data_IF_772091508453
#
_entry.id   IF_772091508453
#
_cell.length_a   1.000
_cell.length_b   1.000
_cell.length_c   1.000
_cell.angle_alpha   90.00
_cell.angle_beta   90.00
_cell.angle_gamma   90.00
#
_symmetry.space_group_name_H-M   'P 1'
#
loop_
_entity.id
_entity.type
_entity.pdbx_description
1 polymer ?
#
# COMPACT_ATOMS: atom_id res chain seq x y z
N UNK A 1 10.69 5.13 -13.57
CA UNK A 1 10.33 4.02 -12.28
C UNK A 1 8.84 3.71 -12.54
N UNK A 2 8.54 2.60 -11.71
CA UNK A 2 7.01 2.48 -11.98
C UNK A 2 6.52 2.20 -10.61
N UNK A 3 5.36 2.44 -10.28
CA UNK A 3 4.19 2.85 -9.06
C UNK A 3 3.47 1.37 -8.89
N UNK A 4 3.78 1.08 -7.97
CA UNK A 4 3.47 -0.64 -7.70
C UNK A 4 1.99 0.27 -6.42
N UNK A 5 0.65 -0.47 -6.45
CA UNK A 5 -0.32 -0.76 -5.50
C UNK A 5 -0.71 -2.23 -4.85
N UNK A 6 -0.69 -2.15 -3.55
CA UNK A 6 -1.49 -3.45 -3.10
C UNK A 6 -2.97 -3.58 -3.38
N UNK A 7 -2.83 -4.33 -3.71
CA UNK A 7 -4.94 -4.65 -3.50
C UNK A 7 -5.20 -5.89 -2.37
N UNK A 8 -5.61 -5.66 -1.11
CA UNK A 8 -5.59 -6.71 0.34
C UNK A 8 -7.08 -7.20 0.22
N UNK A 9 -7.77 -7.98 0.68
CA UNK A 9 -8.85 -8.53 1.20
C UNK A 9 -9.10 -8.89 2.57
N UNK A 10 -9.93 -8.70 3.56
CA UNK A 10 -10.18 -9.71 3.86
C UNK A 10 -11.30 -10.90 4.11
N UNK A 11 -11.36 -11.98 4.62
CA UNK A 11 -12.51 -13.09 4.50
C UNK A 11 -13.90 -12.37 4.51
N UNK A 12 -14.98 -12.64 3.57
CA UNK A 12 -16.52 -12.01 3.16
C UNK A 12 -16.24 -10.43 3.29
N UNK A 13 -14.85 -9.98 2.57
CA UNK A 13 -14.79 -8.58 2.29
C UNK A 13 -14.60 -8.02 0.98
N UNK A 14 -14.74 -6.32 0.68
CA UNK A 14 -14.45 -5.94 -0.49
C UNK A 14 -13.47 -6.25 -0.53
N UNK A 15 -12.56 -5.88 -1.77
CA UNK A 15 -10.97 -5.52 -1.66
C UNK A 15 -11.18 -4.07 -1.67
N UNK A 16 -9.90 -4.06 -1.05
CA UNK A 16 -9.61 -2.21 -0.99
C UNK A 16 -7.83 -2.31 -1.39
N UNK A 17 -7.55 -1.01 -2.10
CA UNK A 17 -6.08 -0.55 -1.95
C UNK A 17 -5.34 0.02 -0.90
N UNK A 18 -4.04 -0.77 -0.72
CA UNK A 18 -3.60 -0.03 0.25
C UNK A 18 -1.61 0.57 -0.28
N UNK A 19 -1.11 1.72 -0.04
CA UNK A 19 0.09 2.22 -0.42
C UNK A 19 0.34 2.26 -1.75
N UNK A 20 1.40 2.90 -1.93
CA UNK A 20 1.97 2.90 -3.30
C UNK A 20 3.41 2.68 -3.15
N UNK A 21 4.22 2.00 -3.87
CA UNK A 21 5.77 2.13 -3.70
C UNK A 21 6.41 2.26 -4.73
N UNK A 22 7.37 2.43 -5.47
CA UNK A 22 8.57 2.97 -6.26
C UNK A 22 9.28 1.72 -6.59
N UNK A 23 9.63 1.72 -7.48
CA UNK A 23 10.46 0.50 -8.07
C UNK A 23 11.39 0.97 -8.99
N UNK A 24 12.28 0.66 -9.16
CA UNK A 24 13.54 0.80 -10.70
C UNK A 24 12.78 0.03 -12.14
N UNK A 25 12.98 0.94 -13.24
CA UNK A 25 12.17 -0.05 -14.48
C UNK A 25 13.19 -1.67 -14.53
N UNK A 26 12.86 -3.01 -14.47
CA UNK A 26 13.57 -3.75 -14.88
C UNK A 26 13.35 -4.13 -13.69
N UNK A 27 13.08 -3.89 -12.35
CA UNK A 27 12.90 -4.67 -10.91
C UNK A 27 12.07 -5.77 -10.87
N UNK A 28 12.25 -6.78 -10.40
CA UNK A 28 11.34 -8.26 -10.57
C UNK A 28 9.84 -7.73 -9.39
N UNK A 29 9.03 -8.28 -9.84
CA UNK A 29 7.68 -8.03 -9.42
C UNK A 29 7.68 -7.98 -7.48
N UNK A 30 8.87 -9.22 -7.01
CA UNK A 30 8.95 -9.14 -5.87
C UNK A 30 9.57 -8.29 -4.86
N UNK A 31 10.29 -7.13 -5.57
CA UNK A 31 10.94 -5.96 -5.31
C UNK A 31 9.70 -5.48 -4.34
N UNK A 32 8.89 -4.94 -5.54
CA UNK A 32 7.45 -4.17 -5.34
C UNK A 32 6.99 -4.79 -4.29
N UNK A 33 6.39 -6.31 -4.18
CA UNK A 33 5.75 -6.98 -2.98
C UNK A 33 6.41 -6.78 -2.03
N UNK A 34 7.17 -6.97 -1.65
CA UNK A 34 8.33 -6.79 -0.66
C UNK A 34 8.16 -5.65 0.28
N UNK A 35 8.44 -4.54 -0.50
CA UNK A 35 8.17 -2.78 0.13
C UNK A 35 6.64 -2.65 0.50
N UNK A 36 5.81 -3.38 -0.51
CA UNK A 36 4.54 -2.92 0.06
C UNK A 36 4.21 -3.94 1.56
N UNK A 37 4.72 -4.94 1.04
CA UNK A 37 4.45 -6.21 2.47
C UNK A 37 5.22 -5.55 4.13
N UNK A 38 6.47 -4.69 3.46
CA UNK A 38 6.70 -3.81 4.52
C UNK A 38 6.31 -2.90 5.40
N UNK A 39 5.48 -1.69 4.64
CA UNK A 39 5.15 -0.72 4.85
C UNK A 39 4.00 -1.06 5.07
N UNK A 40 2.82 -2.00 4.74
CA UNK A 40 1.92 -2.16 5.38
C UNK A 40 1.81 -2.73 7.08
N UNK A 41 2.91 -3.74 6.65
CA UNK A 41 3.20 -4.01 8.55
C UNK A 41 3.30 -3.09 9.60
N UNK A 42 4.16 -1.77 9.04
CA UNK A 42 4.79 -0.59 9.55
C UNK A 42 3.45 0.00 9.86
N UNK A 43 2.56 0.11 8.95
CA UNK A 43 1.73 1.04 9.73
C UNK A 43 0.47 0.34 9.85
N UNK A 44 0.53 -0.91 9.94
CA UNK A 44 -0.85 -1.75 10.44
C UNK A 44 -0.61 -1.60 12.19
N UNK A 45 1.28 -2.12 12.38
CA UNK A 45 1.42 -1.94 13.80
C UNK A 45 1.25 -0.09 14.49
N UNK A 46 0.72 0.37 13.46
CA UNK A 46 0.83 1.93 13.94
C UNK A 46 -0.81 1.97 14.45
N UNK A 47 -1.85 1.48 13.53
CA UNK A 47 -2.53 2.07 13.77
C UNK A 47 -4.06 0.95 14.43
N UNK A 48 -3.68 -0.54 14.02
CA UNK A 48 -4.59 -1.56 14.90
C UNK A 48 -4.17 -2.27 15.89
N UNK A 49 -5.16 -2.55 16.72
CA UNK A 49 -4.07 -3.54 17.82
C UNK A 49 -4.06 -5.03 16.89
N UNK A 50 -2.93 -5.81 18.11
CA UNK A 50 -1.91 -7.17 17.29
C UNK A 50 -2.84 -8.17 17.49
N UNK A 51 -4.53 -8.56 17.66
CA UNK A 51 -5.13 -9.13 17.57
C UNK A 51 -5.96 -8.69 16.80
N UNK A 52 -5.91 -8.19 15.48
CA UNK A 52 -6.49 -7.80 14.29
C UNK A 52 -6.31 -8.73 13.25
N UNK A 53 -7.06 -9.45 12.74
CA UNK A 53 -6.61 -10.49 11.57
C UNK A 53 -6.39 -9.50 10.46
N UNK A 54 -5.05 -9.96 9.89
CA UNK A 54 -4.21 -9.60 8.74
C UNK A 54 -4.97 -9.81 7.23
N UNK A 55 -5.36 -8.70 6.45
CA UNK A 55 -6.17 -9.18 4.81
C UNK A 55 -5.35 -9.97 4.45
N UNK A 56 -5.28 -10.41 3.10
CA UNK A 56 -4.63 -11.49 2.37
C UNK A 56 -3.65 -10.28 1.00
N UNK A 57 -3.04 -10.61 0.88
CA UNK A 57 -2.64 -9.65 -0.03
C UNK A 57 -2.94 -10.66 -1.66
N UNK A 58 -3.71 -9.80 -2.15
CA UNK A 58 -4.41 -10.60 -3.68
C UNK A 58 -3.40 -10.29 -4.72
N UNK A 59 -3.48 -9.00 -5.26
CA UNK A 59 -2.50 -8.84 -6.64
C UNK A 59 -1.51 -7.12 -6.31
N UNK A 60 -1.01 -7.18 -7.12
CA UNK A 60 -0.41 -5.90 -7.21
C UNK A 60 -0.33 -5.27 -8.43
N UNK A 61 -1.33 -4.23 -8.48
CA UNK A 61 -1.92 -2.96 -9.39
C UNK A 61 -0.76 -2.45 -9.58
N UNK A 62 -0.21 -1.70 -11.21
CA UNK A 62 -0.10 -0.30 -11.68
C UNK A 62 -0.54 0.54 -10.85
N UNK A 63 0.45 1.72 -10.14
CA UNK A 63 0.00 2.44 -9.07
C UNK A 63 -0.01 4.04 -10.56
N UNK A 64 -0.36 4.88 -9.41
CA UNK A 64 -0.09 6.29 -10.01
C UNK A 64 0.66 7.58 -8.73
N UNK A 65 1.15 8.01 -8.71
CA UNK A 65 1.43 9.03 -7.56
C UNK A 65 1.05 10.25 -7.59
N UNK A 66 0.24 11.05 -7.33
CA UNK A 66 0.28 12.41 -7.26
C UNK A 66 0.97 13.54 -5.65
N UNK A 67 1.59 14.04 -6.63
CA UNK A 67 1.80 15.08 -5.15
C UNK A 67 1.30 15.99 -4.92
N UNK A 68 0.85 16.18 -3.83
CA UNK A 68 -0.13 16.96 -3.20
C UNK A 68 0.37 18.40 -2.38
N UNK A 69 0.40 19.94 -2.46
CA UNK A 69 1.29 20.67 -2.38
C UNK A 69 1.13 20.73 -0.81
N UNK A 70 1.84 21.43 -0.37
CA UNK A 70 2.07 21.32 1.50
C UNK A 70 1.10 22.11 1.98
N UNK A 71 0.40 23.22 1.10
CA UNK A 71 -0.67 24.39 1.08
C UNK A 71 -2.24 23.67 1.36
N UNK A 72 -2.44 22.50 0.43
CA UNK A 72 -3.79 21.93 0.67
C UNK A 72 -4.22 20.90 1.57
N UNK A 73 -2.46 20.59 1.72
CA UNK A 73 -2.74 19.26 3.16
C UNK A 73 -3.34 20.06 4.34
N UNK A 74 -3.40 21.90 4.73
CA UNK A 74 -3.94 21.88 6.10
C UNK A 74 -5.16 21.92 6.31
N UNK A 75 -6.14 22.20 4.84
CA UNK A 75 -7.72 22.44 4.21
C UNK A 75 -8.35 21.14 4.72
N UNK A 76 -7.69 19.72 4.73
CA UNK A 76 -8.35 18.90 4.94
C UNK A 76 -8.28 17.91 6.20
N UNK A 77 -7.75 18.28 7.23
CA UNK A 77 -7.15 17.64 8.64
C UNK A 77 -8.09 18.44 9.97
#
# INVERSE_FOLDING_TARGET
>A
MRAWCAVYQWPSKKEFLFGTVLVRPGAPDQEAEAALAQRFTEKWGEILPDDVPRPKLIRLVPGTIWFVPEEEQREAA
#
